data_IF_290987606856
#
_entry.id   IF_290987606856
#
_cell.length_a   1.000
_cell.length_b   1.000
_cell.length_c   1.000
_cell.angle_alpha   90.00
_cell.angle_beta   90.00
_cell.angle_gamma   90.00
#
_symmetry.space_group_name_H-M   'P 1'
#
loop_
_entity.id
_entity.type
_entity.pdbx_description
1 polymer ?
#
# COMPACT_ATOMS: atom_id res chain seq x y z
N UNK A 1 0.97 6.69 24.91
CA UNK A 1 -0.05 7.39 23.86
C UNK A 1 -0.29 6.03 22.82
N UNK A 2 -1.03 5.89 22.44
CA UNK A 2 -1.50 4.58 21.79
C UNK A 2 -1.72 5.10 20.37
N UNK A 3 -0.52 4.14 19.81
CA UNK A 3 -0.12 4.57 18.21
C UNK A 3 -1.20 3.69 16.97
N UNK A 4 -2.41 3.12 17.94
CA UNK A 4 -4.15 3.22 16.92
C UNK A 4 -4.73 4.85 16.48
N UNK A 5 -4.70 5.87 17.03
CA UNK A 5 -4.98 6.62 17.09
C UNK A 5 -4.38 7.31 15.65
N UNK A 6 -3.06 7.17 15.13
CA UNK A 6 -2.83 7.59 13.93
C UNK A 6 -3.17 7.07 12.65
N UNK A 7 -3.84 6.51 12.22
CA UNK A 7 -4.41 5.92 10.86
C UNK A 7 -5.68 6.00 11.04
N UNK A 8 -6.48 6.42 11.66
CA UNK A 8 -8.35 6.56 11.48
C UNK A 8 -8.39 7.70 10.46
N UNK A 9 -7.20 8.69 10.26
CA UNK A 9 -7.76 9.69 9.35
C UNK A 9 -7.75 8.98 7.62
N UNK A 10 -7.24 8.21 7.41
CA UNK A 10 -7.28 7.00 6.59
C UNK A 10 -7.99 6.35 6.39
N UNK A 11 -8.96 5.96 6.98
CA UNK A 11 -10.32 5.32 6.76
C UNK A 11 -11.00 5.81 5.58
N UNK A 12 -11.63 4.95 5.04
CA UNK A 12 -12.51 5.10 3.62
C UNK A 12 -12.24 5.93 2.47
N UNK A 13 -10.59 6.88 2.88
CA UNK A 13 -9.60 7.54 1.76
C UNK A 13 -9.14 5.97 0.66
N UNK A 14 -9.06 6.94 -0.61
CA UNK A 14 -8.77 5.83 -1.72
C UNK A 14 -7.02 5.77 -1.18
N UNK A 15 -6.63 4.96 -1.19
CA UNK A 15 -5.12 4.43 -0.52
C UNK A 15 -4.29 3.36 -2.31
N UNK A 16 -3.35 4.07 -2.71
CA UNK A 16 -2.32 2.90 -3.15
C UNK A 16 -1.32 2.35 -2.43
N UNK A 17 -1.03 1.05 -2.38
CA UNK A 17 -0.17 0.20 -2.01
C UNK A 17 1.05 -0.19 -3.03
N UNK A 18 2.01 0.85 -2.80
CA UNK A 18 3.13 0.18 -3.68
C UNK A 18 4.29 -0.60 -3.49
N UNK A 19 3.80 -1.76 -4.44
CA UNK A 19 4.84 -2.61 -3.93
C UNK A 19 6.06 -3.01 -4.96
N UNK A 20 7.53 -2.45 -3.91
CA UNK A 20 9.13 -2.20 -4.10
C UNK A 20 9.42 -3.54 -3.87
N UNK A 21 9.53 -3.90 -5.49
CA UNK A 21 10.46 -5.18 -5.27
C UNK A 21 11.87 -5.16 -6.03
N UNK A 22 12.72 -5.42 -5.77
CA UNK A 22 14.25 -5.28 -6.27
C UNK A 22 14.63 -6.45 -7.12
N UNK A 23 14.71 -6.50 -8.25
CA UNK A 23 15.08 -7.44 -9.36
C UNK A 23 17.01 -7.58 -9.13
N UNK A 24 17.56 -6.66 -9.11
CA UNK A 24 19.04 -6.39 -9.15
C UNK A 24 19.29 -5.19 -8.89
N UNK A 25 20.37 -5.39 -7.51
CA UNK A 25 20.39 -4.47 -6.45
C UNK A 25 21.99 -3.55 -7.14
N UNK A 26 22.69 -4.65 -8.27
CA UNK A 26 23.97 -3.98 -8.62
C UNK A 26 23.40 -3.12 -9.47
N UNK A 27 22.24 -3.22 -10.44
CA UNK A 27 21.56 -2.24 -11.87
C UNK A 27 20.26 -1.16 -10.73
N UNK A 28 19.92 -1.07 -9.55
CA UNK A 28 19.02 -0.67 -8.87
C UNK A 28 17.94 -0.79 -9.93
N UNK A 29 17.61 -2.37 -10.67
CA UNK A 29 16.59 -2.33 -11.18
C UNK A 29 15.20 -2.91 -10.01
N UNK A 30 14.38 -2.25 -10.26
CA UNK A 30 12.95 -2.21 -8.92
C UNK A 30 11.91 -2.63 -10.25
N UNK A 31 11.12 -3.76 -9.73
CA UNK A 31 9.56 -4.06 -10.03
C UNK A 31 8.73 -2.77 -9.27
N UNK A 32 7.87 -2.38 -9.92
CA UNK A 32 6.83 -1.60 -8.98
C UNK A 32 5.93 -2.44 -9.39
N UNK A 33 4.61 -2.68 -8.44
CA UNK A 33 3.51 -2.98 -8.39
C UNK A 33 2.51 -1.83 -7.76
N UNK A 34 0.93 -1.45 -8.12
CA UNK A 34 0.11 -0.90 -7.66
C UNK A 34 -0.89 -1.77 -6.98
N UNK A 35 -1.51 -1.69 -5.96
CA UNK A 35 -2.87 -2.12 -5.45
C UNK A 35 -3.68 -0.93 -4.78
N UNK A 36 -4.34 -1.11 -5.56
CA UNK A 36 -5.47 0.16 -5.05
C UNK A 36 -7.31 0.10 -4.85
N UNK A 37 -7.62 0.71 -3.57
CA UNK A 37 -8.65 0.65 -2.96
C UNK A 37 -8.89 1.45 -1.98
N UNK A 38 -9.89 1.22 -1.07
CA UNK A 38 -10.22 1.89 -0.14
C UNK A 38 -9.72 1.56 1.20
N UNK A 39 -9.25 2.50 1.65
CA UNK A 39 -8.20 2.21 3.36
C UNK A 39 -9.08 1.97 4.32
N UNK A 40 -9.23 0.78 5.47
CA UNK A 40 -10.15 0.48 5.97
C UNK A 40 -9.42 0.15 7.56
N UNK A 41 -9.97 0.92 8.77
CA UNK A 41 -9.17 0.16 9.78
C UNK A 41 -9.99 -1.21 10.72
N UNK A 42 -9.38 -2.34 10.35
CA UNK A 42 -9.40 -3.04 11.38
C UNK A 42 -8.56 -3.41 12.57
N UNK A 43 -9.68 -3.56 13.70
CA UNK A 43 -8.86 -3.64 15.06
C UNK A 43 -7.35 -2.97 15.09
N UNK A 44 -7.23 -1.64 14.85
CA UNK A 44 -5.92 -1.05 15.05
C UNK A 44 -5.12 -1.62 13.87
N UNK A 45 -5.66 -2.02 12.59
CA UNK A 45 -4.58 -2.72 11.59
C UNK A 45 -5.58 -1.82 10.09
N UNK A 46 -4.43 -0.94 9.25
CA UNK A 46 -4.88 -0.53 8.42
C UNK A 46 -4.57 -1.90 7.12
N UNK A 47 -5.77 -2.09 6.39
CA UNK A 47 -6.40 -2.67 5.26
C UNK A 47 -6.52 -2.35 4.56
N UNK A 48 -6.50 -2.77 3.13
CA UNK A 48 -7.00 -2.29 1.54
C UNK A 48 -7.67 -2.34 1.00
N UNK A 49 -9.05 -2.03 0.91
CA UNK A 49 -9.88 -2.78 -0.25
C UNK A 49 -10.13 -3.02 -1.84
N UNK A 50 -10.20 -3.50 -2.24
CA UNK A 50 -10.04 -3.03 -3.93
C UNK A 50 -11.53 -2.73 -4.58
N UNK A 51 -11.93 -2.71 -5.81
CA UNK A 51 -13.10 -2.54 -6.36
C UNK A 51 -13.85 -4.08 -6.65
N UNK A 52 -12.98 -5.34 -6.38
CA UNK A 52 -13.63 -6.32 -6.17
C UNK A 52 -13.63 -7.11 -5.03
N UNK A 53 -13.50 -6.57 -3.89
CA UNK A 53 -13.62 -6.79 -2.89
C UNK A 53 -11.99 -7.53 -2.31
N UNK A 54 -11.32 -7.70 -3.04
CA UNK A 54 -9.97 -8.40 -2.49
C UNK A 54 -9.31 -7.13 -1.39
N UNK A 55 -9.12 -8.18 -0.25
CA UNK A 55 -8.64 -7.49 0.47
C UNK A 55 -6.99 -7.38 0.98
N UNK A 56 -6.51 -6.33 1.08
CA UNK A 56 -4.66 -6.59 1.44
C UNK A 56 -4.21 -5.49 2.80
N UNK A 57 -3.77 -6.61 3.76
CA UNK A 57 -3.82 -6.15 5.38
C UNK A 57 -2.34 -5.55 4.81
N UNK A 58 -2.19 -4.24 4.97
CA UNK A 58 -0.58 -3.63 5.36
C UNK A 58 0.11 -3.69 6.32
N UNK A 59 1.32 -4.31 5.92
CA UNK A 59 2.13 -4.63 7.54
C UNK A 59 2.44 -3.32 8.26
N UNK A 60 2.57 -3.71 9.18
CA UNK A 60 2.57 -2.51 10.33
C UNK A 60 3.93 -1.97 10.51
N UNK A 61 4.53 -2.42 9.66
CA UNK A 61 6.44 -1.96 9.35
C UNK A 61 6.51 -1.27 8.77
N UNK A 62 4.87 -1.11 7.50
CA UNK A 62 4.69 -0.19 6.52
C UNK A 62 3.96 1.23 6.65
N UNK A 63 3.21 0.63 7.59
CA UNK A 63 2.28 1.79 8.03
C UNK A 63 2.66 3.45 8.28
N UNK A 64 4.11 3.01 8.86
CA UNK A 64 4.96 5.20 9.00
C UNK A 64 5.52 5.11 7.66
N UNK A 65 4.94 4.42 6.51
CA UNK A 65 5.81 5.26 5.33
C UNK A 65 4.20 5.67 4.75
N UNK A 66 2.90 5.48 4.90
CA UNK A 66 1.72 6.01 4.16
C UNK A 66 2.07 7.93 4.23
N UNK A 67 1.84 8.03 3.02
CA UNK A 67 2.32 9.48 2.41
C UNK A 67 1.24 9.46 1.56
N UNK A 68 1.15 11.19 1.74
CA UNK A 68 0.00 11.97 0.78
C UNK A 68 0.20 11.55 -0.73
N UNK A 69 -0.59 11.47 -1.64
CA UNK A 69 -0.73 11.42 -2.82
C UNK A 69 0.31 12.62 -3.20
N UNK A 70 0.91 12.02 -4.45
CA UNK A 70 2.32 13.16 -5.14
C UNK A 70 1.94 13.11 -6.11
N UNK A 71 0.50 13.15 -6.77
CA UNK A 71 0.06 13.11 -8.39
C UNK A 71 0.73 12.67 -9.38
N UNK A 72 1.67 11.47 -8.71
CA UNK A 72 2.27 10.87 -9.98
C UNK A 72 1.07 9.49 -10.19
N UNK A 73 1.61 9.44 -11.66
CA UNK A 73 0.48 8.89 -12.63
C UNK A 73 0.51 7.33 -11.84
N UNK A 74 1.30 6.86 -11.41
CA UNK A 74 1.56 5.67 -10.78
C UNK A 74 -0.01 5.00 -9.54
N UNK A 75 -0.15 6.48 -9.16
CA UNK A 75 -1.18 6.71 -7.78
C UNK A 75 -2.46 6.97 -8.44
N UNK A 76 -2.68 7.25 -9.75
CA UNK A 76 -4.22 7.87 -10.30
C UNK A 76 -4.43 8.38 -9.33
N UNK A 77 -5.50 8.20 -8.99
CA UNK A 77 -6.84 8.56 -7.64
C UNK A 77 -6.55 8.70 -6.30
N UNK A 78 -5.62 8.08 -6.03
CA UNK A 78 -5.74 7.13 -4.86
C UNK A 78 -5.03 9.15 -3.71
N UNK A 79 -5.72 9.53 -2.45
CA UNK A 79 -5.29 10.10 -1.78
C UNK A 79 -4.28 10.01 -1.18
N UNK A 80 -3.75 9.09 -0.83
CA UNK A 80 -2.51 8.35 -0.16
C UNK A 80 -1.82 7.25 -0.71
N UNK A 81 -0.64 7.03 -0.23
CA UNK A 81 0.33 6.31 -0.79
C UNK A 81 1.25 5.00 0.22
N UNK A 82 1.27 3.89 0.50
CA UNK A 82 2.07 3.61 1.64
C UNK A 82 3.19 2.57 0.20
N UNK A 83 4.60 2.70 0.86
CA UNK A 83 5.37 1.86 0.20
C UNK A 83 5.44 0.37 0.82
N UNK A 84 5.45 -0.81 -0.21
CA UNK A 84 5.63 -2.09 0.67
C UNK A 84 7.04 -2.49 0.19
N UNK A 85 7.82 -3.18 0.93
CA UNK A 85 8.98 -3.74 -0.15
C UNK A 85 8.58 -5.62 -0.14
N UNK A 86 8.76 -5.60 -1.40
CA UNK A 86 8.40 -7.12 -1.12
C UNK A 86 9.80 -7.57 -1.64
N UNK A 87 9.70 -8.81 -1.01
CA UNK A 87 11.00 -10.05 -0.74
C UNK A 87 10.59 -10.60 -2.42
N UNK A 88 11.77 -11.56 -2.89
CA UNK A 88 12.14 -11.93 -4.58
C UNK A 88 10.59 -12.99 -4.43
N UNK A 89 9.76 -13.71 -3.73
CA UNK A 89 8.75 -14.71 -3.52
C UNK A 89 7.52 -14.60 -3.64
N UNK A 90 7.12 -13.19 -3.38
CA UNK A 90 5.80 -12.02 -3.17
C UNK A 90 5.08 -11.99 -4.77
N UNK A 91 4.62 -12.77 -4.89
CA UNK A 91 3.81 -13.04 -6.52
C UNK A 91 2.32 -12.21 -5.57
N UNK A 92 2.62 -10.79 -6.08
CA UNK A 92 0.93 -9.74 -5.95
C UNK A 92 0.16 -10.67 -7.28
N UNK A 93 -0.30 -11.22 -6.85
CA UNK A 93 -1.78 -12.03 -7.80
C UNK A 93 -2.31 -10.60 -7.82
N UNK A 94 -2.24 -10.14 -9.29
CA UNK A 94 -2.92 -9.75 -9.89
C UNK A 94 -4.15 -10.10 -10.25
N UNK A 95 -5.32 -10.22 -9.56
CA UNK A 95 -6.83 -10.60 -10.26
C UNK A 95 -7.29 -10.04 -11.25
N UNK A 96 -6.94 -10.60 -12.42
CA UNK A 96 -7.63 -10.10 -13.70
C UNK A 96 -8.58 -10.71 -14.06
#
# INVERSE_FOLDING_TARGET
MDMSDSLAYLEGKRLCVVFVQVVDQATERVRLQCFRGRANIERGRLVVVDQNGTVFPVPSSATRNVLPSDGTKILRDAEYFVLVKADEGIDLVSSN
#
